data_IF_257368134355
#
_entry.id   IF_257368134355
#
_cell.length_a   1.000
_cell.length_b   1.000
_cell.length_c   1.000
_cell.angle_alpha   90.00
_cell.angle_beta   90.00
_cell.angle_gamma   90.00
#
_symmetry.space_group_name_H-M   'P 1'
#
loop_
_entity.id
_entity.type
_entity.pdbx_description
1 polymer ?
#
# COMPACT_ATOMS: atom_id res chain seq x y z
N UNK A 1 -47.02 7.25 -7.89
CA UNK A 1 -45.81 6.79 -8.59
C UNK A 1 -44.13 7.17 -8.68
N UNK A 2 -43.71 7.20 -8.41
CA UNK A 2 -42.26 8.46 -8.68
C UNK A 2 -41.80 7.30 -10.07
N UNK A 3 -41.46 7.31 -11.19
CA UNK A 3 -40.80 7.36 -12.04
C UNK A 3 -39.66 6.91 -12.19
N UNK A 4 -38.64 5.54 -12.09
CA UNK A 4 -37.33 5.19 -11.74
C UNK A 4 -36.60 6.06 -12.96
N UNK A 5 -35.72 6.61 -12.22
CA UNK A 5 -34.28 7.31 -12.44
C UNK A 5 -33.87 6.59 -13.46
N UNK A 6 -33.79 6.77 -14.90
CA UNK A 6 -33.10 6.37 -16.15
C UNK A 6 -31.36 6.76 -15.48
N UNK A 7 -30.79 5.43 -15.51
CA UNK A 7 -29.49 5.83 -15.32
C UNK A 7 -28.49 6.80 -15.77
N UNK A 8 -27.70 7.77 -15.09
CA UNK A 8 -27.48 8.73 -16.10
C UNK A 8 -26.08 8.05 -16.77
N UNK A 9 -26.09 8.58 -18.39
CA UNK A 9 -25.32 8.12 -19.34
C UNK A 9 -23.69 7.46 -18.81
N UNK A 10 -23.58 6.80 -18.23
CA UNK A 10 -21.76 6.78 -18.21
C UNK A 10 -21.31 6.93 -19.04
N UNK A 11 -20.65 8.31 -18.91
CA UNK A 11 -19.51 8.73 -19.83
C UNK A 11 -18.56 7.09 -19.88
N UNK A 12 -18.34 6.84 -21.25
CA UNK A 12 -17.46 5.56 -21.88
C UNK A 12 -16.32 6.05 -21.93
N UNK A 13 -15.12 5.64 -20.51
CA UNK A 13 -13.81 5.21 -20.56
C UNK A 13 -12.91 4.15 -21.21
N UNK A 14 -12.14 5.49 -21.53
CA UNK A 14 -10.83 4.57 -22.03
C UNK A 14 -10.07 4.05 -20.94
N UNK A 15 -9.52 2.88 -20.89
CA UNK A 15 -8.95 2.38 -19.63
C UNK A 15 -7.59 1.22 -19.99
N UNK A 16 -6.45 1.91 -19.74
CA UNK A 16 -5.36 1.04 -20.01
C UNK A 16 -5.20 0.32 -19.07
N UNK A 17 -4.88 -1.49 -18.79
CA UNK A 17 -5.30 -1.95 -17.82
C UNK A 17 -3.29 -2.77 -18.07
N UNK A 18 -2.78 -2.63 -16.29
CA UNK A 18 -1.78 -3.68 -16.00
C UNK A 18 -1.91 -4.28 -14.99
N UNK A 19 -1.78 -5.45 -15.18
CA UNK A 19 -2.05 -6.75 -14.40
C UNK A 19 -1.58 -8.21 -14.70
N UNK A 20 -0.80 -8.35 -13.85
CA UNK A 20 0.28 -10.04 -14.58
C UNK A 20 -0.57 -11.03 -14.49
N UNK A 21 -1.44 -11.18 -13.38
CA UNK A 21 -2.31 -12.71 -13.24
C UNK A 21 -3.43 -12.41 -14.59
N UNK A 22 -3.39 -13.04 -15.25
CA UNK A 22 -3.68 -13.56 -16.45
C UNK A 22 -5.23 -13.51 -16.80
N UNK A 23 -5.57 -14.01 -14.87
CA UNK A 23 -6.97 -14.45 -14.77
C UNK A 23 -7.52 -13.14 -14.07
N UNK A 24 -6.72 -12.32 -13.36
CA UNK A 24 -7.24 -11.33 -13.35
C UNK A 24 -7.51 -9.85 -14.39
N UNK A 25 -6.54 -9.93 -15.21
CA UNK A 25 -6.89 -9.33 -15.84
C UNK A 25 -7.52 -9.44 -16.99
N UNK A 26 -7.82 -10.43 -17.73
CA UNK A 26 -9.31 -10.71 -18.33
C UNK A 26 -10.20 -10.75 -17.73
N UNK A 27 -10.37 -11.07 -16.15
CA UNK A 27 -11.84 -10.59 -15.31
C UNK A 27 -11.84 -9.37 -15.48
N UNK A 28 -11.11 -8.39 -15.45
CA UNK A 28 -10.99 -6.72 -15.39
C UNK A 28 -10.74 -6.36 -16.51
N UNK A 29 -10.77 -6.38 -17.58
CA UNK A 29 -11.53 -5.95 -18.81
C UNK A 29 -12.58 -6.95 -19.04
N UNK A 30 -13.30 -7.94 -18.80
CA UNK A 30 -14.33 -7.93 -19.23
C UNK A 30 -15.21 -7.10 -18.18
N UNK A 31 -15.24 -7.28 -17.12
CA UNK A 31 -15.59 -6.04 -15.98
C UNK A 31 -16.13 -4.58 -16.56
N UNK A 32 -15.08 -4.17 -16.98
CA UNK A 32 -15.01 -2.69 -17.33
C UNK A 32 -15.87 -2.72 -18.49
N UNK A 33 -15.35 -3.50 -19.87
CA UNK A 33 -16.20 -3.48 -20.47
C UNK A 33 -18.15 -3.96 -20.34
N UNK A 34 -18.39 -4.63 -19.40
CA UNK A 34 -19.46 -4.94 -18.98
C UNK A 34 -20.39 -3.46 -18.67
N UNK A 35 -19.55 -2.61 -18.13
CA UNK A 35 -19.50 -1.52 -17.50
C UNK A 35 -19.77 -0.39 -18.79
N UNK A 36 -19.24 -0.64 -19.87
CA UNK A 36 -19.73 0.05 -20.95
C UNK A 36 -18.25 0.91 -21.44
N UNK A 37 -17.11 0.47 -20.51
CA UNK A 37 -15.89 1.25 -21.01
C UNK A 37 -15.20 0.51 -21.90
N UNK A 38 -14.13 1.02 -22.35
CA UNK A 38 -12.98 0.72 -23.63
C UNK A 38 -12.00 0.02 -23.16
N UNK A 39 -11.33 -0.67 -23.19
CA UNK A 39 -9.31 -1.26 -22.69
C UNK A 39 -9.18 -1.26 -23.94
N UNK A 40 -8.28 -0.77 -24.63
CA UNK A 40 -7.83 -0.31 -25.32
C UNK A 40 -6.23 -0.93 -25.55
N UNK A 41 -5.67 -1.20 -24.39
CA UNK A 41 -4.59 -1.97 -23.92
C UNK A 41 -4.81 -3.08 -22.41
N UNK A 42 -4.46 -3.92 -22.47
CA UNK A 42 -4.33 -4.39 -21.39
C UNK A 42 -2.63 -5.69 -20.95
N UNK A 43 -1.92 -5.02 -19.84
CA UNK A 43 -0.33 -5.15 -19.97
C UNK A 43 0.01 -6.40 -18.95
N UNK A 44 1.07 -7.01 -19.10
CA UNK A 44 0.77 -8.04 -18.01
C UNK A 44 2.30 -7.60 -17.23
N UNK A 45 3.04 -6.70 -17.55
CA UNK A 45 4.01 -5.78 -16.93
C UNK A 45 3.47 -4.42 -17.20
N UNK A 46 4.78 -3.62 -16.55
CA UNK A 46 5.03 -2.50 -15.90
C UNK A 46 5.60 -1.76 -17.46
N UNK A 47 6.71 -2.36 -18.23
CA UNK A 47 7.34 -1.51 -19.12
C UNK A 47 6.54 -1.41 -20.09
N UNK A 48 5.02 -1.28 -21.06
CA UNK A 48 4.66 -1.49 -21.55
C UNK A 48 3.74 -0.13 -21.80
N UNK A 49 3.51 0.15 -20.14
CA UNK A 49 2.61 1.12 -20.03
C UNK A 49 2.70 2.39 -19.86
N UNK A 50 3.80 3.02 -20.20
CA UNK A 50 3.98 4.39 -20.54
C UNK A 50 3.62 3.99 -22.01
N UNK A 51 4.25 3.41 -23.20
CA UNK A 51 3.56 3.65 -24.77
C UNK A 51 2.19 3.30 -24.48
N UNK A 52 1.66 2.66 -23.57
CA UNK A 52 0.12 1.94 -23.95
C UNK A 52 -0.37 3.76 -23.87
N UNK A 53 0.05 4.35 -22.33
CA UNK A 53 -0.68 5.51 -22.51
C UNK A 53 -0.38 6.51 -22.99
N UNK A 54 0.89 6.97 -23.81
CA UNK A 54 0.95 7.58 -25.11
C UNK A 54 0.06 7.30 -26.67
N UNK A 55 0.31 5.92 -26.27
CA UNK A 55 -0.64 5.58 -28.08
C UNK A 55 -2.01 5.59 -27.80
N UNK A 56 -2.66 5.36 -26.48
CA UNK A 56 -3.92 5.70 -26.15
C UNK A 56 -4.74 6.80 -25.81
N UNK A 57 -4.01 7.41 -25.05
CA UNK A 57 -4.58 8.69 -24.17
C UNK A 57 -5.82 8.32 -23.65
N UNK A 58 -5.56 7.12 -22.86
CA UNK A 58 -6.57 6.77 -21.73
C UNK A 58 -6.88 8.14 -21.07
N UNK A 59 -8.30 7.94 -20.82
CA UNK A 59 -9.32 8.35 -19.39
C UNK A 59 -8.67 8.22 -18.04
N UNK A 60 -8.71 7.02 -18.02
CA UNK A 60 -7.56 6.36 -16.34
C UNK A 60 -6.72 5.47 -16.78
N UNK A 61 -5.56 5.14 -15.69
CA UNK A 61 -4.84 3.74 -15.64
C UNK A 61 -4.91 3.28 -14.73
N UNK A 62 -5.23 1.63 -14.82
CA UNK A 62 -5.85 0.44 -13.85
C UNK A 62 -4.18 -0.31 -14.02
N UNK A 63 -3.75 -0.52 -12.35
CA UNK A 63 -2.36 -0.78 -12.62
C UNK A 63 -2.55 -2.11 -10.98
N UNK A 64 -2.07 -2.56 -11.25
CA UNK A 64 -1.65 -3.52 -9.98
C UNK A 64 -0.06 -2.84 -9.49
N UNK A 65 0.35 -2.97 -7.86
CA UNK A 65 1.38 -2.51 -7.64
C UNK A 65 2.55 -3.40 -7.66
N UNK A 66 2.20 -4.73 -8.19
CA UNK A 66 3.42 -5.54 -7.90
C UNK A 66 3.06 -6.41 -9.32
N UNK A 67 4.42 -6.44 -10.63
CA UNK A 67 4.16 -6.94 -11.45
C UNK A 67 5.59 -7.28 -11.79
N UNK A 68 5.92 -8.13 -12.65
CA UNK A 68 7.53 -8.47 -13.28
C UNK A 68 8.66 -7.05 -13.53
N UNK A 69 9.74 -7.34 -13.24
CA UNK A 69 10.17 -8.45 -13.00
C UNK A 69 10.33 -8.87 -11.85
N UNK A 70 10.56 -8.08 -10.42
CA UNK A 70 10.88 -8.47 -9.12
C UNK A 70 9.55 -8.43 -8.25
N UNK A 71 8.25 -8.33 -8.83
CA UNK A 71 6.77 -8.34 -7.98
C UNK A 71 7.16 -7.40 -6.87
N UNK A 72 7.58 -6.29 -6.69
CA UNK A 72 8.00 -5.41 -5.29
C UNK A 72 6.50 -4.16 -5.62
N UNK A 73 7.20 -3.14 -6.57
CA UNK A 73 6.42 -2.13 -6.38
C UNK A 73 6.34 -1.46 -8.28
N UNK A 74 6.82 -2.17 -8.99
CA UNK A 74 6.78 -1.49 -10.70
C UNK A 74 5.63 -1.18 -10.82
N UNK A 75 4.16 -1.59 -11.17
CA UNK A 75 3.21 -0.58 -10.94
C UNK A 75 2.83 0.24 -10.67
N UNK A 76 3.17 0.45 -9.30
CA UNK A 76 3.26 1.65 -8.62
C UNK A 76 4.06 2.63 -9.20
N UNK A 77 5.61 2.44 -9.42
CA UNK A 77 6.51 3.26 -9.96
C UNK A 77 6.20 3.89 -11.07
N UNK A 78 5.89 2.74 -12.21
CA UNK A 78 5.16 3.19 -13.68
C UNK A 78 4.14 3.97 -13.42
N UNK A 79 3.27 4.37 -12.53
CA UNK A 79 2.15 5.15 -12.11
C UNK A 79 2.66 6.44 -11.81
N UNK A 80 3.55 6.41 -10.59
CA UNK A 80 4.33 7.43 -10.13
C UNK A 80 4.88 8.40 -11.34
N UNK A 81 5.44 7.78 -11.75
CA UNK A 81 6.23 8.21 -13.57
C UNK A 81 5.24 8.65 -14.58
N UNK A 82 4.27 8.02 -14.80
CA UNK A 82 3.06 8.61 -15.34
C UNK A 82 2.71 10.07 -14.65
N UNK A 83 1.93 10.13 -13.53
CA UNK A 83 1.73 10.89 -12.91
C UNK A 83 2.94 12.49 -12.62
N UNK A 84 4.15 12.09 -13.13
CA UNK A 84 5.01 12.94 -12.71
C UNK A 84 5.39 13.97 -13.80
N UNK A 85 5.12 13.30 -15.03
CA UNK A 85 4.99 13.67 -16.57
C UNK A 85 3.50 14.03 -16.84
N UNK A 86 2.53 13.57 -16.53
CA UNK A 86 1.09 14.14 -16.60
C UNK A 86 0.32 14.32 -15.52
N UNK A 87 0.43 15.12 -14.21
CA UNK A 87 -0.56 15.29 -13.04
C UNK A 87 -1.61 15.03 -13.20
N UNK A 88 -2.66 15.54 -14.40
CA UNK A 88 -3.79 15.49 -14.15
C UNK A 88 -4.14 14.17 -15.07
N UNK A 89 -3.50 12.83 -14.96
CA UNK A 89 -3.55 11.44 -15.71
C UNK A 89 -4.24 10.52 -14.45
N UNK A 90 -5.76 10.31 -14.33
CA UNK A 90 -6.11 9.36 -13.42
C UNK A 90 -5.34 8.41 -13.10
N UNK A 91 -5.25 8.24 -12.43
CA UNK A 91 -4.77 6.21 -11.68
C UNK A 91 -5.64 5.88 -10.54
N UNK A 92 -5.83 4.73 -10.72
CA UNK A 92 -6.09 3.23 -9.93
C UNK A 92 -5.62 2.54 -9.63
N UNK A 93 -4.86 2.65 -8.28
CA UNK A 93 -3.98 1.09 -8.12
C UNK A 93 -4.55 0.24 -7.11
N UNK A 94 -4.64 -1.12 -7.73
CA UNK A 94 -4.92 -2.07 -7.35
C UNK A 94 -3.71 -2.92 -6.39
N UNK A 95 -4.09 -3.38 -5.07
CA UNK A 95 -3.08 -3.94 -4.15
C UNK A 95 -3.54 -5.02 -3.54
N UNK A 96 -3.04 -6.24 -3.36
CA UNK A 96 -3.14 -7.48 -2.77
C UNK A 96 -2.89 -7.50 -0.93
N UNK A 97 -2.23 -6.29 -0.57
CA UNK A 97 -1.80 -5.92 0.52
C UNK A 97 -1.84 -4.52 1.00
N UNK A 98 -2.07 -3.57 2.40
CA UNK A 98 -2.05 -2.58 2.67
C UNK A 98 -0.64 -1.95 3.23
N UNK A 99 -0.39 -1.49 2.21
CA UNK A 99 1.05 -0.71 2.12
C UNK A 99 0.88 0.69 2.22
N UNK A 100 1.07 1.46 3.36
CA UNK A 100 1.24 2.96 3.97
C UNK A 100 1.90 3.52 2.72
N UNK A 101 3.33 3.59 2.95
CA UNK A 101 3.67 3.88 2.12
C UNK A 101 3.51 4.17 0.20
N UNK A 102 2.99 3.08 -0.25
CA UNK A 102 3.10 3.52 -1.45
C UNK A 102 1.25 4.11 -1.74
N UNK A 103 0.36 4.16 -0.85
CA UNK A 103 -0.66 5.10 -0.60
C UNK A 103 -0.36 6.32 -0.98
N UNK A 104 0.33 6.83 0.34
CA UNK A 104 1.09 7.65 0.96
C UNK A 104 1.86 8.91 -0.37
N UNK A 105 2.87 8.17 -1.04
CA UNK A 105 3.12 8.48 -1.99
C UNK A 105 2.61 8.33 -3.77
N UNK A 106 1.59 7.59 -3.72
CA UNK A 106 0.57 8.38 -4.65
C UNK A 106 -0.70 9.37 -4.58
N UNK A 107 -0.84 9.00 -3.05
CA UNK A 107 -1.51 10.34 -2.97
C UNK A 107 -1.27 11.80 -2.77
N UNK A 108 0.60 11.83 -2.85
CA UNK A 108 1.00 13.06 -2.70
C UNK A 108 1.41 13.95 -4.10
N UNK A 109 0.95 12.89 -5.15
CA UNK A 109 0.85 13.32 -6.38
C UNK A 109 -0.24 14.07 -7.00
N UNK A 110 0.08 14.87 -7.95
CA UNK A 110 -1.05 16.06 -8.42
C UNK A 110 -2.10 16.31 -7.54
N UNK A 111 -1.50 16.96 -6.46
CA UNK A 111 -2.84 17.25 -5.21
C UNK A 111 -3.67 16.27 -4.94
N UNK A 112 -3.31 15.04 -4.86
CA UNK A 112 -4.37 13.63 -4.81
C UNK A 112 -5.68 13.64 -5.52
N UNK A 113 -5.44 14.66 -6.66
CA UNK A 113 -7.00 14.40 -8.14
C UNK A 113 -6.34 13.31 -8.46
N UNK A 114 -7.86 12.65 -8.71
CA UNK A 114 -7.43 11.61 -9.90
C UNK A 114 -6.75 10.39 -9.17
N UNK A 115 -6.52 10.34 -8.30
CA UNK A 115 -5.95 9.02 -7.29
C UNK A 115 -6.67 7.69 -7.10
N UNK A 116 -6.72 6.87 -7.19
CA UNK A 116 -7.35 5.74 -6.59
C UNK A 116 -6.55 4.71 -5.57
N UNK A 117 -6.53 4.06 -5.00
CA UNK A 117 -5.84 2.68 -4.32
C UNK A 117 -6.63 1.71 -3.18
N UNK A 118 -6.97 1.00 -4.13
CA UNK A 118 -8.06 -0.08 -3.34
C UNK A 118 -7.33 -1.64 -3.59
N UNK A 119 -7.76 -2.78 -2.45
CA UNK A 119 -7.76 -4.07 -2.45
C UNK A 119 -7.76 -4.81 -3.11
N UNK A 120 -7.53 -5.42 -3.87
CA UNK A 120 -7.96 -6.72 -4.87
C UNK A 120 -9.00 -7.04 -4.52
N UNK A 121 -9.17 -7.73 -3.52
CA UNK A 121 -10.32 -8.07 -2.83
C UNK A 121 -11.84 -7.62 -3.54
N UNK A 122 -11.61 -5.83 -3.52
CA UNK A 122 -12.57 -5.42 -3.88
C UNK A 122 -13.69 -5.14 -4.85
N UNK A 123 -12.57 -5.44 -5.90
CA UNK A 123 -12.65 -6.05 -7.25
C UNK A 123 -14.00 -6.93 -7.17
N UNK A 124 -14.73 -7.82 -6.59
CA UNK A 124 -15.38 -8.59 -6.09
C UNK A 124 -16.51 -8.12 -6.06
N UNK A 125 -16.32 -6.85 -5.34
CA UNK A 125 -17.72 -5.82 -4.61
C UNK A 125 -17.95 -5.45 -6.30
N UNK A 126 -18.57 -5.56 -7.08
CA UNK A 126 -18.33 -5.26 -8.92
C UNK A 126 -18.90 -3.49 -8.87
N UNK A 127 -20.26 -3.33 -8.03
CA UNK A 127 -20.72 -1.77 -7.98
C UNK A 127 -19.82 -0.89 -7.54
N UNK A 128 -19.68 -1.38 -6.46
CA UNK A 128 -18.55 -0.62 -5.68
C UNK A 128 -17.14 -0.34 -6.79
N UNK A 129 -16.69 -1.32 -6.80
CA UNK A 129 -15.19 -1.15 -8.52
C UNK A 129 -15.52 -0.24 -9.07
N UNK A 130 -16.78 -0.18 -9.62
CA UNK A 130 -17.12 0.57 -11.40
C UNK A 130 -17.60 2.06 -10.51
N UNK A 131 -18.05 2.20 -9.37
CA UNK A 131 -17.95 3.56 -8.51
C UNK A 131 -16.52 4.65 -8.66
N UNK A 132 -15.51 3.46 -8.37
CA UNK A 132 -14.26 3.81 -7.68
C UNK A 132 -13.68 3.77 -9.20
N UNK A 133 -13.91 3.50 -10.06
CA UNK A 133 -13.30 3.45 -11.67
C UNK A 133 -13.74 4.64 -12.19
N UNK A 134 -15.01 5.19 -11.94
CA UNK A 134 -15.71 6.47 -12.51
C UNK A 134 -15.16 7.61 -11.55
N UNK A 135 -15.21 7.81 -10.33
CA UNK A 135 -15.07 8.36 -9.18
C UNK A 135 -12.94 8.99 -9.93
N UNK A 136 -12.79 8.42 -9.82
CA UNK A 136 -10.89 8.69 -10.11
C UNK A 136 -10.91 9.34 -11.18
N UNK A 137 -11.43 8.65 -12.44
CA UNK A 137 -11.43 8.99 -13.66
C UNK A 137 -12.42 10.45 -14.16
N UNK A 138 -12.91 11.07 -12.66
CA UNK A 138 -13.53 12.24 -12.71
C UNK A 138 -12.60 13.54 -11.71
N UNK A 139 -11.33 12.96 -11.52
CA UNK A 139 -10.47 13.65 -10.69
C UNK A 139 -10.70 13.57 -9.58
N UNK A 140 -11.48 12.35 -8.71
CA UNK A 140 -11.88 12.46 -7.23
C UNK A 140 -10.76 11.36 -7.07
N UNK A 141 -10.66 11.62 -6.02
CA UNK A 141 -9.89 10.67 -5.01
C UNK A 141 -10.81 9.12 -3.82
N UNK A 142 -10.49 8.13 -4.28
CA UNK A 142 -10.90 6.75 -3.66
C UNK A 142 -9.68 6.02 -3.26
N UNK A 143 -9.59 5.71 -1.36
CA UNK A 143 -8.78 5.02 -1.11
C UNK A 143 -9.59 3.99 -0.18
N UNK A 144 -9.18 2.66 0.19
CA UNK A 144 -9.80 2.00 0.54
C UNK A 144 -9.77 1.93 1.99
N UNK A 145 -11.04 1.52 2.75
CA UNK A 145 -11.25 2.03 4.15
C UNK A 145 -10.25 1.63 4.83
N UNK A 146 -9.64 0.36 4.35
CA UNK A 146 -8.52 -0.55 5.42
C UNK A 146 -7.31 -0.18 5.36
N UNK A 147 -6.80 0.98 3.84
CA UNK A 147 -5.79 1.48 4.08
C UNK A 147 -5.85 2.94 5.10
N UNK A 148 -6.99 3.59 4.85
CA UNK A 148 -7.43 5.17 5.33
C UNK A 148 -7.26 4.43 6.78
N UNK A 149 -7.73 3.30 7.89
CA UNK A 149 -7.69 2.99 8.93
C UNK A 149 -6.11 2.91 9.30
N UNK A 150 -5.15 2.67 8.40
CA UNK A 150 -4.08 2.24 8.49
C UNK A 150 -3.02 3.79 8.47
N UNK A 151 -3.76 3.88 7.33
CA UNK A 151 -2.79 5.80 7.45
C UNK A 151 -3.00 6.41 8.74
N UNK A 152 -4.29 6.67 9.17
CA UNK A 152 -4.95 7.46 10.27
C UNK A 152 -4.49 6.99 11.54
N UNK A 153 -4.45 5.64 11.29
CA UNK A 153 -3.82 4.98 12.20
C UNK A 153 -2.27 5.42 12.29
N UNK A 154 -2.05 6.68 13.64
CA UNK A 154 -0.70 7.17 13.69
C UNK A 154 0.35 6.30 14.11
N UNK A 155 1.51 6.39 13.17
CA UNK A 155 2.63 5.30 13.79
C UNK A 155 2.37 5.93 15.22
N UNK A 156 1.71 4.79 16.09
CA UNK A 156 2.70 4.78 16.94
C UNK A 156 3.91 4.51 17.26
N UNK A 157 5.03 5.36 17.32
CA UNK A 157 5.97 4.94 17.39
C UNK A 157 6.32 3.87 18.13
N UNK A 158 6.35 2.56 17.44
CA UNK A 158 6.42 1.28 18.63
C UNK A 158 7.16 1.63 19.89
N UNK A 159 7.92 2.48 19.64
CA UNK A 159 9.24 2.67 21.02
C UNK A 159 8.32 3.64 21.92
N UNK A 160 6.94 4.55 21.21
CA UNK A 160 6.28 5.31 22.48
C UNK A 160 5.32 4.34 23.70
N UNK A 161 5.38 2.79 23.23
CA UNK A 161 4.66 1.86 24.29
C UNK A 161 6.10 1.42 25.10
N UNK A 162 7.28 2.21 25.17
CA UNK A 162 8.11 1.62 25.86
C UNK A 162 8.02 2.48 27.25
N UNK A 163 8.26 1.73 28.38
CA UNK A 163 8.72 2.86 29.65
C UNK A 163 10.59 3.33 28.76
N UNK A 164 10.65 4.27 30.13
CA UNK A 164 11.53 4.72 30.02
C UNK A 164 13.24 4.11 30.03
N UNK A 165 12.95 2.92 30.93
CA UNK A 165 13.72 1.93 31.03
C UNK A 165 13.92 0.78 30.07
N UNK A 166 12.87 0.43 29.39
CA UNK A 166 12.81 -0.38 28.06
C UNK A 166 13.60 0.62 27.16
N UNK A 167 12.83 1.55 27.21
CA UNK A 167 13.47 2.39 25.96
C UNK A 167 15.50 2.57 25.88
N UNK A 168 15.66 2.77 27.35
CA UNK A 168 17.40 2.40 27.68
C UNK A 168 18.06 1.48 27.57
N UNK A 169 17.24 -0.08 28.10
CA UNK A 169 17.69 -1.34 27.51
C UNK A 169 17.69 -1.72 26.02
N UNK A 170 16.52 -1.26 25.28
CA UNK A 170 16.56 -1.38 24.05
C UNK A 170 18.22 -0.45 23.13
N UNK A 171 18.30 0.88 23.62
CA UNK A 171 19.43 1.68 22.84
C UNK A 171 20.60 0.71 23.60
N UNK A 172 20.79 0.11 24.35
CA UNK A 172 22.16 -0.42 24.41
C UNK A 172 22.03 -2.21 24.39
N UNK A 173 20.98 -2.67 23.65
CA UNK A 173 20.92 -3.95 22.75
C UNK A 173 21.56 -3.43 21.16
N UNK A 174 20.83 -2.05 20.77
CA UNK A 174 20.91 -1.59 19.86
C UNK A 174 22.50 -1.28 19.35
N UNK A 175 23.08 -0.80 20.46
CA UNK A 175 25.02 -1.11 20.00
C UNK A 175 25.19 -2.11 20.45
N UNK A 176 25.10 -3.48 20.67
CA UNK A 176 25.67 -4.45 20.68
C UNK A 176 25.88 -4.91 21.87
N UNK A 177 25.34 -4.62 23.03
CA UNK A 177 25.50 -5.08 24.27
C UNK A 177 24.99 -6.46 24.72
N UNK A 178 25.65 -6.94 25.62
CA UNK A 178 25.04 -8.63 26.07
C UNK A 178 24.28 -7.85 27.01
N UNK A 179 23.26 -8.69 27.53
CA UNK A 179 22.47 -9.19 29.14
C UNK A 179 23.49 -8.48 30.12
N UNK A 180 25.10 -9.29 30.32
CA UNK A 180 25.66 -9.04 31.19
C UNK A 180 26.41 -7.41 31.43
N UNK A 181 26.65 -7.23 30.08
CA UNK A 181 27.26 -5.78 30.27
C UNK A 181 26.20 -4.67 30.34
N UNK A 182 24.53 -5.06 29.90
CA UNK A 182 23.53 -4.31 30.37
C UNK A 182 23.37 -4.13 31.55
N UNK A 183 23.12 -4.90 32.48
CA UNK A 183 22.97 -5.68 33.69
C UNK A 183 24.21 -4.69 34.59
N UNK A 184 25.58 -4.65 33.99
CA UNK A 184 26.65 -3.83 34.60
C UNK A 184 26.45 -2.61 34.61
N UNK A 185 25.83 -2.20 33.59
CA UNK A 185 25.50 -0.52 33.71
C UNK A 185 24.44 -0.22 34.44
N UNK A 186 23.31 -0.52 34.21
CA UNK A 186 22.21 -0.06 34.97
C UNK A 186 22.32 -0.28 35.85
N UNK A 187 22.90 -1.03 36.75
CA UNK A 187 23.38 -1.96 38.54
C UNK A 187 21.86 -2.68 38.26
N UNK A 188 21.72 -3.46 37.82
CA UNK A 188 20.45 -4.78 37.95
C UNK A 188 21.30 -6.13 37.62
N UNK A 189 20.02 -7.11 37.89
CA UNK A 189 20.55 -8.82 37.55
C UNK A 189 20.16 -8.79 36.37
N UNK A 190 20.55 -9.58 35.40
CA UNK A 190 20.64 -10.02 34.24
C UNK A 190 19.50 -10.73 33.67
N UNK A 191 18.62 -11.09 35.06
CA UNK A 191 17.77 -11.70 35.19
C UNK A 191 16.49 -10.63 34.81
N UNK A 192 17.13 -9.22 35.56
CA UNK A 192 16.02 -8.32 35.33
C UNK A 192 16.23 -7.35 33.59
N UNK A 193 17.10 -7.63 33.29
CA UNK A 193 17.34 -7.23 31.39
C UNK A 193 16.69 -8.03 30.87
N UNK A 194 16.60 -9.49 31.38
CA UNK A 194 16.00 -10.42 30.30
C UNK A 194 14.56 -10.26 30.57
N UNK A 195 14.23 -9.96 31.49
CA UNK A 195 12.25 -9.60 31.75
C UNK A 195 11.96 -8.16 31.05
N UNK A 196 13.20 -7.11 30.76
CA UNK A 196 12.91 -5.90 30.27
C UNK A 196 12.90 -6.15 28.62
N UNK A 197 13.73 -6.90 28.21
CA UNK A 197 13.39 -7.49 27.01
C UNK A 197 12.86 -8.55 26.47
N UNK A 198 12.15 -8.82 27.22
CA UNK A 198 10.97 -9.98 26.91
C UNK A 198 9.63 -9.17 26.85
N UNK A 199 9.64 -8.38 27.83
CA UNK A 199 8.94 -6.86 27.64
C UNK A 199 8.51 -6.09 26.44
N UNK A 200 9.92 -5.67 26.10
CA UNK A 200 10.02 -4.93 24.54
C UNK A 200 9.34 -5.61 23.77
N UNK A 201 10.12 -7.21 23.62
CA UNK A 201 9.50 -7.82 22.60
C UNK A 201 7.80 -8.13 22.14
N UNK A 202 7.36 -8.31 23.16
CA UNK A 202 5.64 -7.94 23.98
C UNK A 202 4.95 -6.96 23.06
N UNK A 203 5.48 -6.01 23.57
CA UNK A 203 5.26 -4.58 23.60
C UNK A 203 5.51 -4.10 21.67
N UNK A 204 6.44 -4.36 21.26
CA UNK A 204 6.93 -4.22 19.70
C UNK A 204 6.18 -5.27 18.49
N UNK A 205 5.12 -6.29 19.61
CA UNK A 205 4.25 -7.18 18.88
C UNK A 205 5.24 -8.33 17.83
N UNK A 206 6.29 -8.72 18.61
CA UNK A 206 7.77 -9.52 18.11
C UNK A 206 7.44 -10.69 19.04
N UNK A 207 6.43 -12.08 18.33
CA UNK A 207 6.01 -13.23 18.74
C UNK A 207 7.22 -14.57 18.45
N UNK A 208 7.46 -15.27 19.10
CA UNK A 208 8.13 -15.99 18.95
C UNK A 208 7.61 -16.74 17.55
N UNK A 209 8.93 -17.01 16.66
CA UNK A 209 8.50 -17.28 15.40
C UNK A 209 9.93 -18.14 14.84
N UNK A 210 9.82 -18.93 14.15
CA UNK A 210 11.15 -20.18 13.86
C UNK A 210 11.65 -19.56 12.57
N UNK A 211 12.79 -19.44 12.82
CA UNK A 211 14.10 -18.62 11.51
C UNK A 211 14.21 -17.25 11.68
N UNK A 212 13.37 -16.51 12.80
CA UNK A 212 13.87 -14.68 13.32
C UNK A 212 14.65 -14.32 14.32
N UNK A 213 15.40 -13.89 13.94
CA UNK A 213 15.81 -13.16 15.82
C UNK A 213 15.49 -12.10 15.83
N UNK A 214 14.25 -11.97 17.18
CA UNK A 214 13.40 -11.33 17.75
C UNK A 214 14.65 -10.44 18.28
N UNK A 215 15.35 -10.61 18.54
CA UNK A 215 16.62 -9.08 19.08
C UNK A 215 17.24 -8.46 17.67
N UNK A 216 16.91 -8.83 17.12
CA UNK A 216 17.36 -8.04 15.89
C UNK A 216 16.46 -7.03 14.89
N UNK A 217 14.78 -8.22 15.70
CA UNK A 217 13.72 -7.05 14.45
C UNK A 217 13.59 -5.75 15.66
N UNK A 218 13.71 -6.12 17.05
CA UNK A 218 13.48 -4.84 17.90
C UNK A 218 14.80 -3.64 17.71
N UNK A 219 15.86 -3.91 17.28
CA UNK A 219 16.83 -3.08 17.23
C UNK A 219 16.77 -2.40 15.87
N UNK A 220 16.48 -3.11 14.64
CA UNK A 220 15.75 -2.75 13.58
C UNK A 220 14.53 -1.51 13.95
N UNK A 221 13.82 -2.08 14.80
CA UNK A 221 12.79 -1.13 15.18
C UNK A 221 12.66 0.01 15.95
N UNK A 222 13.86 0.13 16.12
CA UNK A 222 14.66 1.21 17.61
C UNK A 222 15.33 2.24 16.21
N UNK A 223 16.29 1.74 15.16
CA UNK A 223 17.04 2.39 14.16
C UNK A 223 15.77 2.84 13.44
N UNK A 224 14.79 2.80 13.51
CA UNK A 224 14.10 3.21 12.16
C UNK A 224 12.82 4.00 12.69
N UNK A 225 12.83 4.33 13.95
CA UNK A 225 12.14 5.59 14.58
C UNK A 225 12.69 6.60 14.63
#
# INVERSE_FOLDING_TARGET
MPSPATPSPHHRLRIVVAEDSVLLREGLVGLLTRFGHEVPAALGDAEGLRAAVEEHAPDLVLTDVRMPPTFQDEGLRAALALRAERPKLPVLVLSQYVQRSYAAELLDTGEGTGVGYLLKDRVGQVEQFADAVTQVAAGGTVVDPEVVRQLIRRRRDPLEQLTPREREVLGLVAEGRSNASIAAELVVSEAAVGKHIGNILGKLDLPPADGTHRRVLAVLAYLRA
#
